data_IF_674720216121
#
_entry.id   IF_674720216121
#
_cell.length_a   1.000
_cell.length_b   1.000
_cell.length_c   1.000
_cell.angle_alpha   90.00
_cell.angle_beta   90.00
_cell.angle_gamma   90.00
#
_symmetry.space_group_name_H-M   'P 1'
#
loop_
_entity.id
_entity.type
_entity.pdbx_description
1 polymer ?
#
# COMPACT_ATOMS: atom_id res chain seq x y z
N UNK A 1 -38.40 -18.90 -24.12
CA UNK A 1 -37.60 -18.25 -24.60
C UNK A 1 -36.23 -18.95 -24.90
N UNK A 2 -36.07 -19.19 -26.12
CA UNK A 2 -34.28 -20.27 -26.75
C UNK A 2 -33.47 -20.07 -25.70
N UNK A 3 -33.10 -20.96 -25.95
CA UNK A 3 -31.92 -21.25 -24.52
C UNK A 3 -30.55 -20.01 -24.96
N UNK A 4 -30.50 -19.83 -25.98
CA UNK A 4 -29.65 -18.89 -26.68
C UNK A 4 -29.67 -17.32 -25.99
N UNK A 5 -30.93 -17.34 -25.85
CA UNK A 5 -31.59 -15.98 -25.46
C UNK A 5 -31.31 -16.00 -23.99
N UNK A 6 -31.40 -16.78 -23.46
CA UNK A 6 -31.28 -17.19 -21.67
C UNK A 6 -29.85 -17.38 -21.24
N UNK A 7 -29.25 -17.37 -22.30
CA UNK A 7 -27.79 -17.42 -21.70
C UNK A 7 -27.13 -15.75 -22.19
N UNK A 8 -27.65 -15.38 -23.05
CA UNK A 8 -27.58 -14.18 -23.31
C UNK A 8 -27.67 -13.06 -21.84
N UNK A 9 -29.19 -13.17 -21.77
CA UNK A 9 -29.74 -12.34 -20.43
C UNK A 9 -29.26 -12.62 -18.93
N UNK A 10 -28.97 -14.15 -19.18
CA UNK A 10 -28.06 -14.28 -17.63
C UNK A 10 -26.43 -13.85 -17.88
N UNK A 11 -25.67 -13.72 -18.42
CA UNK A 11 -24.29 -12.77 -18.98
C UNK A 11 -24.56 -11.10 -18.56
N UNK A 12 -25.59 -10.34 -18.92
CA UNK A 12 -25.85 -9.42 -18.87
C UNK A 12 -26.14 -8.89 -17.32
N UNK A 13 -27.12 -9.72 -16.67
CA UNK A 13 -27.52 -9.42 -15.28
C UNK A 13 -26.47 -9.87 -14.45
N UNK A 14 -25.15 -10.94 -14.69
CA UNK A 14 -24.38 -10.90 -13.83
C UNK A 14 -23.19 -10.27 -13.94
N UNK A 15 -23.25 -9.14 -15.00
CA UNK A 15 -22.36 -8.44 -15.29
C UNK A 15 -22.72 -6.76 -14.35
N UNK A 16 -24.12 -6.86 -14.71
CA UNK A 16 -24.71 -5.58 -14.02
C UNK A 16 -24.86 -5.51 -12.53
N UNK A 17 -24.71 -7.31 -11.55
CA UNK A 17 -24.38 -7.73 -10.34
C UNK A 17 -23.17 -7.05 -10.03
N UNK A 18 -22.03 -7.65 -10.55
CA UNK A 18 -20.72 -7.24 -10.51
C UNK A 18 -20.31 -5.68 -9.23
N UNK A 19 -19.94 -5.92 -8.15
CA UNK A 19 -19.10 -4.84 -7.64
C UNK A 19 -17.61 -5.39 -7.64
N UNK A 20 -16.74 -4.81 -7.45
CA UNK A 20 -17.07 -2.82 -7.95
C UNK A 20 -17.26 -2.58 -9.43
N UNK A 21 -17.46 -1.27 -9.54
CA UNK A 21 -17.96 -0.86 -11.28
C UNK A 21 -16.51 -1.36 -12.15
N UNK A 22 -15.22 -1.16 -11.42
CA UNK A 22 -14.20 -1.40 -12.18
C UNK A 22 -14.14 -2.67 -13.07
N UNK A 23 -14.65 -3.89 -11.87
CA UNK A 23 -14.10 -4.91 -12.53
C UNK A 23 -15.29 -5.30 -13.68
N UNK A 24 -16.85 -4.27 -12.92
CA UNK A 24 -17.84 -4.47 -13.95
C UNK A 24 -17.52 -3.86 -15.58
N UNK A 25 -17.25 -2.75 -15.81
CA UNK A 25 -16.33 -2.37 -16.79
C UNK A 25 -15.25 -3.03 -17.53
N UNK A 26 -14.28 -3.95 -16.74
CA UNK A 26 -12.81 -4.57 -17.59
C UNK A 26 -13.83 -6.16 -17.82
N UNK A 27 -14.80 -6.31 -17.25
CA UNK A 27 -15.78 -7.58 -17.46
C UNK A 27 -16.41 -7.58 -19.37
N UNK A 28 -17.06 -6.31 -19.07
CA UNK A 28 -17.80 -5.75 -20.17
C UNK A 28 -16.56 -5.52 -21.76
N UNK A 29 -15.60 -5.11 -21.16
CA UNK A 29 -14.51 -4.74 -22.73
C UNK A 29 -14.16 -6.01 -22.97
N UNK A 30 -14.11 -7.23 -22.20
CA UNK A 30 -13.37 -8.27 -22.82
C UNK A 30 -14.63 -8.94 -23.21
N UNK A 31 -16.16 -8.93 -23.40
CA UNK A 31 -16.91 -9.45 -24.65
C UNK A 31 -16.91 -11.03 -24.48
N UNK A 32 -17.02 -11.25 -22.95
CA UNK A 32 -17.80 -12.77 -22.26
C UNK A 32 -18.48 -13.27 -23.58
N UNK A 33 -18.56 -14.47 -24.67
CA UNK A 33 -20.01 -14.78 -24.99
C UNK A 33 -20.25 -15.98 -24.24
N UNK A 34 -20.15 -15.72 -22.40
CA UNK A 34 -20.75 -17.26 -22.33
C UNK A 34 -20.75 -17.01 -20.50
N UNK A 35 -21.37 -17.17 -20.06
CA UNK A 35 -21.75 -16.79 -17.96
C UNK A 35 -20.53 -17.37 -17.64
N UNK A 36 -20.25 -18.57 -18.36
CA UNK A 36 -19.12 -19.15 -18.13
C UNK A 36 -17.35 -18.74 -17.84
N UNK A 37 -17.63 -18.03 -19.13
CA UNK A 37 -16.26 -17.19 -19.45
C UNK A 37 -16.13 -15.71 -19.04
N UNK A 38 -17.29 -14.94 -18.12
CA UNK A 38 -17.98 -13.80 -17.52
C UNK A 38 -17.15 -14.04 -16.25
N UNK A 39 -17.55 -15.30 -15.45
CA UNK A 39 -17.37 -15.37 -14.48
C UNK A 39 -15.77 -15.95 -13.80
N UNK A 40 -15.26 -16.61 -15.31
CA UNK A 40 -13.62 -17.21 -14.77
C UNK A 40 -12.88 -15.65 -14.98
N UNK A 41 -13.16 -14.68 -15.80
CA UNK A 41 -12.91 -13.30 -16.11
C UNK A 41 -12.88 -12.55 -15.07
N UNK A 42 -14.00 -12.72 -14.02
CA UNK A 42 -14.56 -12.08 -12.99
C UNK A 42 -13.52 -12.53 -12.03
N UNK A 43 -13.26 -13.83 -11.78
CA UNK A 43 -11.96 -14.16 -10.51
C UNK A 43 -10.87 -13.84 -10.50
N UNK A 44 -10.09 -14.28 -11.93
CA UNK A 44 -8.80 -14.06 -12.76
C UNK A 44 -8.59 -12.41 -12.13
N UNK A 45 -9.39 -11.17 -12.40
CA UNK A 45 -9.30 -9.87 -12.30
C UNK A 45 -9.66 -9.57 -10.55
N UNK A 46 -10.32 -10.12 -9.80
CA UNK A 46 -10.64 -10.18 -8.37
C UNK A 46 -9.24 -9.90 -7.52
N UNK A 47 -8.41 -10.89 -8.26
CA UNK A 47 -6.89 -10.99 -7.22
C UNK A 47 -5.86 -9.94 -7.33
N UNK A 48 -6.68 -9.08 -8.87
CA UNK A 48 -5.42 -8.16 -8.92
C UNK A 48 -6.18 -6.83 -8.61
N UNK A 49 -7.59 -6.43 -8.29
CA UNK A 49 -8.13 -5.27 -7.82
C UNK A 49 -7.80 -5.18 -6.40
N UNK A 50 -8.65 -6.21 -5.77
CA UNK A 50 -8.06 -5.95 -4.66
C UNK A 50 -7.14 -5.32 -3.95
N UNK A 51 -5.71 -5.71 -4.13
CA UNK A 51 -5.01 -4.94 -4.19
C UNK A 51 -4.58 -3.64 -4.39
N UNK A 52 -5.22 -3.31 -5.74
CA UNK A 52 -4.91 -1.90 -6.35
C UNK A 52 -5.83 -0.58 -6.09
N UNK A 53 -7.58 -1.11 -5.90
CA UNK A 53 -8.71 -0.52 -5.48
C UNK A 53 -8.35 0.34 -4.30
N UNK A 54 -8.04 -0.64 -3.41
CA UNK A 54 -7.66 -0.06 -1.91
C UNK A 54 -7.04 1.25 -1.90
N UNK A 55 -5.85 1.73 -3.06
CA UNK A 55 -5.30 2.70 -2.90
C UNK A 55 -5.86 4.07 -3.90
N UNK A 56 -6.45 3.65 -4.72
CA UNK A 56 -7.27 4.44 -5.57
C UNK A 56 -8.39 4.86 -4.99
N UNK A 57 -8.67 4.78 -4.13
CA UNK A 57 -10.23 5.62 -3.18
C UNK A 57 -9.54 6.41 -2.42
N UNK A 58 -8.26 6.24 -1.79
CA UNK A 58 -7.93 7.09 -0.73
C UNK A 58 -7.14 8.66 -1.40
N UNK A 59 -6.69 8.60 -2.68
CA UNK A 59 -6.38 10.13 -3.14
C UNK A 59 -7.35 10.27 -3.96
N UNK A 60 -8.26 9.85 -4.33
CA UNK A 60 -9.53 10.98 -4.92
C UNK A 60 -10.25 11.77 -4.08
N UNK A 61 -9.74 12.45 -3.38
CA UNK A 61 -10.25 13.78 -3.10
C UNK A 61 -9.91 15.13 -3.48
N UNK A 62 -11.34 15.44 -4.60
CA UNK A 62 -11.15 16.70 -5.26
C UNK A 62 -11.19 17.72 -3.76
N UNK A 63 -10.44 18.73 -4.27
CA UNK A 63 -10.77 19.83 -3.13
C UNK A 63 -12.43 20.73 -3.25
N UNK A 64 -12.91 20.08 -2.51
CA UNK A 64 -14.25 20.68 -2.32
C UNK A 64 -14.22 21.41 -1.22
N UNK A 65 -14.80 22.67 -0.32
CA UNK A 65 -15.09 23.22 0.21
C UNK A 65 -16.01 22.44 1.00
N UNK A 66 -15.39 21.66 2.41
CA UNK A 66 -16.35 21.14 3.33
C UNK A 66 -17.47 21.57 3.77
N UNK A 67 -18.77 21.31 3.56
CA UNK A 67 -20.16 21.42 4.19
C UNK A 67 -19.70 20.35 5.17
N UNK A 68 -19.56 20.79 6.42
CA UNK A 68 -19.67 20.21 7.59
C UNK A 68 -21.19 19.47 7.54
N UNK A 69 -21.46 18.37 6.65
CA UNK A 69 -22.36 17.39 6.55
C UNK A 69 -22.06 15.74 7.39
N UNK A 70 -22.83 16.04 8.50
CA UNK A 70 -23.34 15.23 9.38
C UNK A 70 -23.07 13.73 9.19
N UNK A 71 -22.39 13.11 8.10
CA UNK A 71 -22.01 11.92 8.38
C UNK A 71 -21.72 10.95 9.65
N UNK A 72 -23.03 9.97 10.23
CA UNK A 72 -22.65 9.14 11.40
C UNK A 72 -21.57 8.64 11.97
N UNK A 73 -20.53 9.12 12.63
CA UNK A 73 -19.29 8.65 12.71
C UNK A 73 -19.40 7.24 12.80
N UNK A 74 -18.63 6.80 11.65
CA UNK A 74 -18.11 5.51 11.46
C UNK A 74 -17.25 4.79 12.35
N UNK A 75 -17.75 4.53 13.47
CA UNK A 75 -16.72 4.14 14.90
C UNK A 75 -15.21 3.30 13.64
N UNK A 76 -14.20 4.27 13.70
CA UNK A 76 -13.16 3.43 13.53
C UNK A 76 -12.60 2.37 14.18
N UNK A 77 -12.31 0.60 13.71
CA UNK A 77 -12.45 -0.08 14.51
C UNK A 77 -11.45 -0.12 15.28
N UNK A 78 -11.51 -0.69 17.09
CA UNK A 78 -10.51 -0.27 17.46
C UNK A 78 -9.06 -0.57 17.47
N UNK A 79 -8.80 -1.76 16.90
CA UNK A 79 -7.74 -2.44 16.38
C UNK A 79 -6.88 -1.21 15.34
N UNK A 80 -7.69 -0.28 15.01
CA UNK A 80 -7.06 0.45 13.95
C UNK A 80 -6.27 1.84 14.89
N UNK A 81 -6.94 1.92 16.21
CA UNK A 81 -5.88 2.88 16.70
C UNK A 81 -4.90 2.43 17.19
N UNK A 82 -4.86 0.99 18.12
CA UNK A 82 -3.80 0.98 18.49
C UNK A 82 -2.45 0.71 17.02
N UNK A 83 -2.89 -0.11 16.03
CA UNK A 83 -2.29 -0.01 14.80
C UNK A 83 -1.45 1.44 14.68
N UNK A 84 -2.25 2.55 14.17
CA UNK A 84 -1.76 3.55 14.23
C UNK A 84 -0.66 4.14 15.29
N UNK A 85 -0.81 3.65 16.73
CA UNK A 85 -0.05 4.15 17.48
C UNK A 85 1.36 3.66 17.36
N UNK A 86 1.38 2.20 16.91
CA UNK A 86 2.22 1.61 17.03
C UNK A 86 3.66 2.14 15.22
N UNK A 87 2.89 2.46 14.39
CA UNK A 87 3.47 3.14 13.88
C UNK A 87 4.08 4.97 13.81
N UNK A 88 3.42 5.17 14.79
CA UNK A 88 3.49 6.56 14.91
C UNK A 88 4.74 6.41 16.12
N UNK A 89 4.90 5.37 17.43
CA UNK A 89 5.98 4.98 17.47
C UNK A 89 7.04 4.11 16.44
N UNK A 90 7.17 3.32 15.75
CA UNK A 90 8.60 3.26 15.09
C UNK A 90 8.82 4.78 13.97
N UNK A 91 8.06 5.22 13.45
CA UNK A 91 8.18 6.30 12.93
C UNK A 91 9.12 7.63 14.28
N UNK A 92 8.69 7.70 15.07
CA UNK A 92 9.46 8.31 15.72
C UNK A 92 10.94 7.51 16.21
N UNK A 93 10.81 6.67 16.75
CA UNK A 93 12.33 5.51 16.76
C UNK A 93 13.39 6.20 15.56
N UNK A 94 12.59 5.55 14.34
CA UNK A 94 13.88 6.18 13.23
C UNK A 94 13.90 7.39 13.04
N UNK A 95 12.76 8.38 13.20
CA UNK A 95 13.11 9.97 13.56
C UNK A 95 14.57 10.21 14.35
N UNK A 96 14.60 9.25 15.92
CA UNK A 96 16.06 9.36 16.77
C UNK A 96 16.89 8.66 16.20
N UNK A 97 17.08 8.10 15.24
CA UNK A 97 18.29 7.02 14.50
C UNK A 97 19.16 8.07 13.39
N UNK A 98 18.14 8.82 12.82
CA UNK A 98 19.07 9.55 11.78
C UNK A 98 18.98 10.86 12.44
N UNK A 99 19.40 11.02 13.73
CA UNK A 99 20.12 12.02 13.96
C UNK A 99 21.46 12.10 13.97
N UNK A 100 22.62 12.90 13.41
CA UNK A 100 23.70 13.43 13.16
C UNK A 100 24.81 11.97 14.06
N UNK A 101 24.49 11.82 15.32
CA UNK A 101 25.16 11.40 16.35
C UNK A 101 24.56 9.95 16.56
N UNK A 102 23.56 9.32 16.16
CA UNK A 102 22.79 8.21 16.11
C UNK A 102 23.18 7.14 15.18
N UNK A 103 24.01 7.63 14.12
CA UNK A 103 23.85 6.29 12.69
C UNK A 103 24.51 5.58 13.29
N UNK A 104 24.56 4.58 12.68
CA UNK A 104 25.48 3.03 12.75
C UNK A 104 26.55 3.17 11.82
N UNK A 105 27.66 2.82 12.28
CA UNK A 105 28.65 2.61 11.13
C UNK A 105 28.76 1.69 10.66
N UNK A 106 28.51 1.83 9.35
CA UNK A 106 28.02 0.75 8.35
C UNK A 106 29.88 -0.41 7.81
N UNK A 107 31.05 -0.02 8.98
CA UNK A 107 31.56 -1.11 8.92
C UNK A 107 31.36 -1.99 10.31
N UNK A 108 31.13 -1.75 11.67
CA UNK A 108 30.56 -2.85 12.71
C UNK A 108 29.51 -2.58 12.92
N UNK A 109 28.72 -1.46 12.61
CA UNK A 109 27.07 -1.80 12.69
C UNK A 109 26.59 -1.09 14.08
N UNK A 110 28.16 -0.32 14.77
CA UNK A 110 27.84 0.17 16.07
C UNK A 110 27.23 1.48 16.01
N UNK A 111 26.47 2.25 17.04
CA UNK A 111 25.97 3.43 16.45
C UNK A 111 27.13 4.38 17.17
N UNK A 112 27.06 5.75 17.28
CA UNK A 112 27.71 6.79 17.31
C UNK A 112 28.86 7.01 17.13
N UNK A 113 29.23 6.59 15.47
CA UNK A 113 30.29 6.97 15.11
C UNK A 113 30.15 6.40 13.58
N UNK A 114 30.85 7.50 12.32
CA UNK A 114 31.07 6.49 10.82
C UNK A 114 32.01 5.70 11.18
N UNK A 115 31.90 5.00 10.02
CA UNK A 115 33.32 4.27 9.23
C UNK A 115 34.38 5.07 9.47
N UNK A 116 34.75 5.96 8.73
CA UNK A 116 35.71 7.05 8.84
C UNK A 116 36.26 6.88 10.58
N UNK A 117 35.65 6.72 11.53
CA UNK A 117 36.12 6.98 13.04
C UNK A 117 36.22 5.84 13.93
N UNK A 118 35.71 4.56 12.71
CA UNK A 118 35.37 3.16 13.71
C UNK A 118 36.59 3.02 14.55
N UNK A 119 36.20 2.91 15.48
CA UNK A 119 37.97 1.91 16.53
C UNK A 119 38.05 0.65 16.01
N UNK A 120 37.81 -0.33 15.25
CA UNK A 120 38.08 -1.21 15.06
C UNK A 120 38.47 -1.13 13.76
N UNK A 121 38.71 -0.20 12.97
CA UNK A 121 39.25 0.18 11.45
C UNK A 121 40.32 0.33 11.94
N UNK A 122 41.34 -1.04 10.96
CA UNK A 122 42.91 -0.99 10.54
C UNK A 122 43.60 0.75 9.96
N UNK A 123 43.15 1.15 9.45
CA UNK A 123 43.33 2.74 9.37
C UNK A 123 43.48 3.75 11.06
N UNK A 124 42.69 3.40 11.58
CA UNK A 124 42.57 4.24 13.06
C UNK A 124 44.02 4.00 14.01
N UNK A 125 44.94 3.72 13.77
CA UNK A 125 46.23 3.34 14.42
C UNK A 125 47.22 3.45 13.20
N UNK A 126 47.14 5.22 13.10
CA UNK A 126 47.82 6.11 12.70
C UNK A 126 48.14 7.13 12.06
N UNK A 127 48.30 8.08 13.47
CA UNK A 127 48.68 9.44 14.46
C UNK A 127 49.72 8.95 14.41
N UNK A 128 50.97 8.97 14.18
CA UNK A 128 52.44 9.77 14.94
C UNK A 128 52.68 11.28 14.27
N UNK A 129 53.06 11.90 15.14
CA UNK A 129 53.52 13.08 15.07
C UNK A 129 54.49 13.60 13.73
N UNK A 130 54.46 14.00 12.89
CA UNK A 130 55.17 14.35 11.56
C UNK A 130 55.26 15.54 12.08
N UNK A 131 56.95 15.36 12.49
CA UNK A 131 57.99 16.79 12.33
C UNK A 131 58.91 16.70 11.19
N UNK A 132 58.04 18.63 11.04
CA UNK A 132 59.09 19.27 9.89
C UNK A 132 59.12 20.95 10.28
#
# INVERSE_FOLDING_TARGET
>A
MPPSVQSELAWDQFIRALSPVELRNQTQLAHPQTLLAALELALKREIVWTGAAMDAQRDSTPTVRAVVGSCPEQEKPAWVAEVTELLRAVSLQMARNTRPGARLCWGCGQPGHLVRNCPSSPRAQGNGPGSA
#
